data_IF_665903566713
#
_entry.id   IF_665903566713
#
_cell.length_a   1.000
_cell.length_b   1.000
_cell.length_c   1.000
_cell.angle_alpha   90.00
_cell.angle_beta   90.00
_cell.angle_gamma   90.00
#
_symmetry.space_group_name_H-M   'P 1'
#
loop_
_entity.id
_entity.type
_entity.pdbx_description
1 polymer ?
#
# COMPACT_ATOMS: atom_id res chain seq x y z
N UNK A 1 33.08 -8.91 -2.41
CA UNK A 1 32.39 -9.63 -2.14
C UNK A 1 31.01 -9.81 -3.11
N UNK A 2 31.13 -11.15 -4.33
CA UNK A 2 29.86 -10.83 -5.35
C UNK A 2 28.57 -11.13 -4.63
N UNK A 3 27.30 -10.66 -4.81
CA UNK A 3 26.01 -10.25 -4.23
C UNK A 3 25.04 -10.91 -5.89
N UNK A 4 24.57 -11.75 -4.91
CA UNK A 4 23.23 -12.35 -5.65
C UNK A 4 22.00 -12.41 -5.49
N UNK A 5 21.28 -11.71 -6.13
CA UNK A 5 19.54 -11.24 -5.14
C UNK A 5 18.76 -12.24 -5.07
N UNK A 6 18.98 -13.46 -6.13
CA UNK A 6 18.30 -14.31 -6.17
C UNK A 6 18.41 -15.47 -4.73
N UNK A 7 19.93 -15.63 -4.17
CA UNK A 7 20.10 -16.44 -3.13
C UNK A 7 20.53 -15.71 -2.46
N UNK A 8 20.63 -14.41 -1.60
CA UNK A 8 21.00 -14.01 -0.42
C UNK A 8 19.37 -13.66 0.09
N UNK A 9 19.21 -13.76 1.04
CA UNK A 9 18.47 -13.37 2.47
C UNK A 9 18.69 -11.82 2.44
N UNK A 10 17.03 -11.56 2.52
CA UNK A 10 16.94 -9.98 3.07
C UNK A 10 16.41 -9.82 4.45
N UNK A 11 15.24 -10.90 4.43
CA UNK A 11 14.18 -10.71 5.32
C UNK A 11 13.63 -11.68 5.76
N UNK A 12 13.41 -12.07 6.95
CA UNK A 12 12.46 -13.00 7.56
C UNK A 12 11.19 -12.56 8.00
N UNK A 13 10.28 -12.79 7.10
CA UNK A 13 8.84 -12.44 7.95
C UNK A 13 7.96 -13.93 8.49
N UNK A 14 7.48 -13.60 9.01
CA UNK A 14 6.58 -14.46 10.61
C UNK A 14 5.41 -14.56 9.94
N UNK A 15 4.96 -15.63 9.40
CA UNK A 15 3.44 -15.99 9.32
C UNK A 15 2.87 -16.68 10.64
N UNK A 16 1.50 -16.53 11.22
CA UNK A 16 1.15 -17.38 11.99
C UNK A 16 1.03 -18.60 12.00
N UNK A 17 1.14 -19.22 11.08
CA UNK A 17 0.75 -20.67 10.93
C UNK A 17 0.10 -21.03 11.15
N UNK A 18 -0.77 -22.25 10.44
CA UNK A 18 -1.94 -23.07 10.96
C UNK A 18 -2.20 -23.92 11.95
N UNK A 19 -0.72 -23.97 12.44
CA UNK A 19 -0.79 -25.45 13.51
C UNK A 19 0.38 -25.42 14.28
N UNK A 20 0.33 -24.14 15.24
CA UNK A 20 1.41 -24.01 15.81
C UNK A 20 2.13 -23.02 16.37
N UNK A 21 3.41 -23.23 16.17
CA UNK A 21 4.60 -21.82 16.45
C UNK A 21 4.85 -21.05 15.09
N UNK A 22 4.84 -19.76 14.96
CA UNK A 22 5.03 -19.04 14.03
C UNK A 22 6.39 -18.72 13.26
N UNK A 23 6.14 -19.35 11.92
CA UNK A 23 7.25 -20.04 10.71
C UNK A 23 7.73 -18.65 9.94
N UNK A 24 8.91 -18.47 10.47
CA UNK A 24 10.05 -17.44 9.87
C UNK A 24 10.17 -17.95 7.87
N UNK A 25 9.52 -17.17 6.97
CA UNK A 25 9.63 -17.76 5.77
C UNK A 25 10.69 -16.09 5.27
N UNK A 26 11.48 -17.01 4.61
CA UNK A 26 12.59 -16.52 4.11
C UNK A 26 12.26 -15.75 2.79
N UNK A 27 12.86 -14.85 2.13
CA UNK A 27 12.51 -13.70 1.52
C UNK A 27 13.83 -13.37 0.99
N UNK A 28 14.32 -13.95 -0.12
CA UNK A 28 15.47 -13.06 -0.83
C UNK A 28 15.24 -11.21 -1.08
N UNK A 29 16.40 -10.86 -1.82
CA UNK A 29 16.21 -9.54 -2.22
C UNK A 29 16.02 -9.67 -3.86
N UNK A 30 15.57 -10.41 -4.40
CA UNK A 30 15.32 -11.01 -5.65
C UNK A 30 13.60 -10.94 -5.39
N UNK A 31 13.03 -11.54 -4.31
CA UNK A 31 11.46 -11.45 -4.01
C UNK A 31 11.28 -9.94 -3.58
N UNK A 32 11.98 -9.45 -3.03
CA UNK A 32 11.40 -8.15 -2.62
C UNK A 32 11.36 -7.02 -4.03
N UNK A 33 12.22 -7.05 -4.75
CA UNK A 33 12.53 -6.81 -5.91
C UNK A 33 11.16 -7.00 -7.05
N UNK A 34 11.20 -7.91 -7.06
CA UNK A 34 10.18 -8.72 -8.35
C UNK A 34 8.59 -8.18 -7.46
N UNK A 35 8.52 -8.21 -6.25
CA UNK A 35 7.16 -8.16 -5.66
C UNK A 35 6.75 -6.02 -5.90
N UNK A 36 7.90 -5.48 -5.69
CA UNK A 36 7.93 -4.24 -5.89
C UNK A 36 7.37 -3.57 -7.14
N UNK A 37 8.05 -4.12 -7.95
CA UNK A 37 7.81 -3.93 -9.75
C UNK A 37 6.63 -4.08 -9.72
N UNK A 38 5.83 -5.95 -9.46
CA UNK A 38 4.44 -6.11 -9.53
C UNK A 38 3.72 -5.19 -9.23
N UNK A 39 3.50 -4.80 -7.80
CA UNK A 39 2.65 -3.71 -7.12
C UNK A 39 2.86 -2.33 -7.82
N UNK A 40 4.01 -1.90 -8.41
CA UNK A 40 3.88 -0.66 -8.68
C UNK A 40 3.52 -0.41 -10.11
N UNK A 41 3.73 -1.77 -11.41
CA UNK A 41 2.31 -1.66 -12.25
C UNK A 41 1.23 -1.78 -11.79
N UNK A 42 0.64 -2.22 -11.00
CA UNK A 42 -0.43 -2.86 -10.40
C UNK A 42 -0.99 -1.44 -10.24
N UNK A 43 -0.22 -0.50 -9.69
CA UNK A 43 -0.69 0.63 -9.13
C UNK A 43 -1.00 1.90 -10.10
N UNK A 44 -0.94 0.99 -11.39
CA UNK A 44 -0.39 2.17 -12.48
C UNK A 44 0.70 2.96 -12.52
N UNK A 45 1.75 2.92 -12.01
CA UNK A 45 3.24 3.25 -11.74
C UNK A 45 4.36 3.19 -13.14
N UNK A 46 4.89 3.83 -13.24
CA UNK A 46 5.68 3.67 -14.24
C UNK A 46 6.58 3.21 -14.21
N UNK A 47 7.35 2.13 -14.32
CA UNK A 47 8.42 1.63 -14.29
C UNK A 47 9.71 1.71 -15.75
N UNK A 48 10.59 1.97 -15.01
CA UNK A 48 12.10 2.30 -16.10
C UNK A 48 11.91 0.97 -16.47
N UNK A 49 11.70 0.92 -17.93
CA UNK A 49 11.77 -0.38 -19.00
C UNK A 49 13.10 -0.92 -18.38
N UNK A 50 13.56 -2.06 -17.51
CA UNK A 50 14.87 -2.35 -17.25
C UNK A 50 15.53 -2.97 -18.31
N UNK A 51 16.45 -3.66 -18.31
CA UNK A 51 17.20 -3.56 -19.47
C UNK A 51 17.12 -4.95 -19.53
N UNK A 52 16.31 -5.80 -19.04
CA UNK A 52 16.23 -7.27 -19.16
C UNK A 52 14.52 -7.35 -18.77
N UNK A 53 13.73 -7.58 -19.70
CA UNK A 53 12.25 -7.86 -19.95
C UNK A 53 11.83 -9.31 -19.57
N UNK A 54 11.89 -9.90 -18.68
CA UNK A 54 12.58 -11.44 -17.98
C UNK A 54 10.85 -12.04 -18.62
N UNK A 55 10.27 -11.15 -18.56
CA UNK A 55 8.55 -11.86 -18.77
C UNK A 55 7.62 -11.32 -20.18
N UNK A 56 7.96 -10.16 -20.31
CA UNK A 56 7.11 -9.40 -21.21
C UNK A 56 5.80 -8.94 -21.14
N UNK A 57 6.37 -8.86 -19.46
CA UNK A 57 4.89 -7.64 -19.00
C UNK A 57 4.98 -6.00 -18.86
N UNK A 58 6.35 -5.69 -19.74
CA UNK A 58 6.45 -4.18 -19.58
C UNK A 58 5.60 -3.63 -20.65
N UNK A 59 4.90 -4.30 -21.90
CA UNK A 59 4.15 -3.97 -22.49
C UNK A 59 2.64 -4.23 -23.02
N UNK A 60 2.27 -3.90 -21.17
CA UNK A 60 0.85 -4.18 -20.72
C UNK A 60 0.40 -2.48 -20.39
N UNK A 61 -0.45 -2.11 -21.19
CA UNK A 61 -0.48 -0.77 -20.54
C UNK A 61 -0.98 -0.91 -18.94
N UNK A 62 -0.55 -0.78 -17.75
CA UNK A 62 -0.80 -0.24 -16.68
C UNK A 62 -2.08 0.16 -16.94
N UNK A 63 -3.08 -0.34 -15.99
CA UNK A 63 -4.75 0.46 -15.86
C UNK A 63 -3.87 1.71 -14.73
N UNK A 64 -4.25 3.05 -15.78
CA UNK A 64 -3.61 3.93 -14.39
C UNK A 64 -5.21 4.29 -13.74
N UNK A 65 -4.65 3.60 -11.87
CA UNK A 65 -5.30 4.01 -11.03
C UNK A 65 -4.93 5.23 -10.56
N UNK A 66 -3.59 5.60 -11.33
CA UNK A 66 -2.91 6.69 -10.33
C UNK A 66 -2.51 7.85 -11.80
N UNK A 67 -2.05 7.71 -12.66
CA UNK A 67 -1.57 8.45 -13.65
C UNK A 67 -1.98 9.90 -13.87
N UNK A 68 -0.71 10.79 -14.00
CA UNK A 68 -1.27 11.93 -13.79
C UNK A 68 -1.29 12.77 -12.26
N UNK A 69 -1.55 12.31 -11.20
CA UNK A 69 -1.99 12.78 -10.21
C UNK A 69 -0.69 12.99 -8.70
N UNK A 70 -0.15 13.90 -8.49
CA UNK A 70 0.92 13.88 -7.57
C UNK A 70 0.08 13.14 -5.98
N UNK A 71 1.16 12.54 -6.34
CA UNK A 71 0.37 11.28 -4.99
C UNK A 71 1.36 11.29 -4.03
N UNK A 72 0.29 11.81 -2.98
CA UNK A 72 0.78 11.60 -1.40
C UNK A 72 0.07 10.16 -0.65
N UNK A 73 1.00 9.55 -0.01
CA UNK A 73 0.46 8.04 0.16
C UNK A 73 0.31 8.88 2.10
N UNK A 74 -0.46 7.74 2.55
CA UNK A 74 -0.73 7.57 3.86
C UNK A 74 -0.29 5.86 4.74
N UNK A 75 0.89 6.26 5.54
CA UNK A 75 1.49 4.91 5.51
C UNK A 75 0.89 4.54 7.08
N UNK A 76 -0.22 3.80 7.52
CA UNK A 76 -0.57 3.38 8.91
C UNK A 76 -0.15 1.82 9.06
N UNK A 77 0.03 1.13 8.24
CA UNK A 77 0.48 0.10 8.58
C UNK A 77 1.55 -0.23 9.46
N UNK A 78 1.83 -1.51 10.10
CA UNK A 78 2.94 -2.07 10.89
C UNK A 78 4.29 -2.00 9.60
N UNK A 79 5.28 -1.28 9.92
CA UNK A 79 6.31 -1.40 9.04
C UNK A 79 6.71 -3.31 9.35
N UNK A 80 7.06 -3.65 10.50
CA UNK A 80 7.39 -5.14 11.04
C UNK A 80 6.22 -6.35 10.20
N UNK A 81 4.94 -5.91 9.39
CA UNK A 81 4.77 -6.61 8.99
C UNK A 81 4.78 -6.39 7.11
N UNK A 82 4.80 -7.50 6.75
CA UNK A 82 4.76 -7.51 4.94
C UNK A 82 4.09 -6.96 3.89
N UNK A 83 2.90 -6.40 4.89
CA UNK A 83 1.85 -5.72 3.87
C UNK A 83 2.55 -3.68 4.32
N UNK A 84 2.64 -3.90 5.68
CA UNK A 84 3.14 -2.37 5.36
C UNK A 84 4.79 -2.14 5.14
N UNK A 85 5.75 -3.14 4.82
CA UNK A 85 7.11 -3.16 4.68
C UNK A 85 6.86 -2.71 2.98
N UNK A 86 6.21 -4.09 2.32
CA UNK A 86 5.98 -3.51 0.62
C UNK A 86 5.59 -2.37 0.28
N UNK A 87 4.72 -1.92 1.13
CA UNK A 87 4.14 -0.52 0.46
C UNK A 87 5.10 0.59 0.70
N UNK A 88 5.93 0.35 2.23
CA UNK A 88 7.49 1.55 2.27
C UNK A 88 8.46 1.70 1.07
N UNK A 89 8.34 0.44 1.05
CA UNK A 89 9.23 -0.19 -0.03
C UNK A 89 8.87 0.31 -1.77
N UNK A 90 7.90 0.44 -1.99
CA UNK A 90 7.02 0.86 -3.27
C UNK A 90 6.89 2.11 -3.16
N UNK A 91 6.65 3.33 -2.01
CA UNK A 91 6.63 4.38 -2.08
C UNK A 91 8.50 5.33 -2.31
N UNK A 92 9.27 4.52 -1.90
CA UNK A 92 10.76 4.55 -1.89
C UNK A 92 10.76 4.28 -3.33
N UNK A 93 10.77 3.41 -4.12
CA UNK A 93 10.86 3.07 -5.35
C UNK A 93 10.55 4.13 -6.21
N UNK A 94 9.07 4.50 -6.26
CA UNK A 94 8.38 5.45 -6.84
C UNK A 94 8.57 6.59 -6.18
N UNK A 95 9.39 7.12 -5.66
CA UNK A 95 9.41 8.15 -4.84
C UNK A 95 8.39 9.20 -4.57
N UNK A 96 7.55 8.51 -3.77
CA UNK A 96 5.84 8.45 -3.53
C UNK A 96 6.50 9.50 -2.22
N UNK A 97 5.80 10.65 -2.09
CA UNK A 97 5.63 11.50 -0.63
C UNK A 97 4.86 10.31 0.27
N UNK A 98 5.05 9.99 1.73
CA UNK A 98 4.52 9.19 2.35
C UNK A 98 4.41 9.85 3.92
N UNK A 99 2.98 10.03 4.24
CA UNK A 99 2.68 10.16 5.37
C UNK A 99 2.97 9.34 6.44
N UNK A 100 3.79 9.34 7.63
CA UNK A 100 3.77 8.05 8.53
C UNK A 100 3.17 8.14 9.75
N UNK A 101 2.71 7.72 10.11
CA UNK A 101 1.38 7.79 11.64
C UNK A 101 2.12 6.44 12.68
N UNK A 102 2.77 6.85 13.71
CA UNK A 102 2.90 6.08 14.61
C UNK A 102 2.21 5.03 15.05
N UNK A 103 1.11 5.75 15.52
CA UNK A 103 -0.74 5.53 16.06
C UNK A 103 -1.85 6.19 15.06
N UNK A 104 -2.47 5.16 14.73
CA UNK A 104 -3.96 5.38 14.04
C UNK A 104 -4.69 6.08 15.23
N UNK A 105 -5.66 6.93 14.58
CA UNK A 105 -6.63 7.54 14.57
C UNK A 105 -7.35 8.04 13.62
N UNK A 106 -8.78 7.83 13.86
CA UNK A 106 -9.68 8.12 12.76
C UNK A 106 -9.42 9.95 12.36
N UNK A 107 -9.38 10.89 13.63
CA UNK A 107 -8.90 12.21 13.77
C UNK A 107 -7.77 12.34 12.72
N UNK A 108 -6.27 11.33 13.14
CA UNK A 108 -5.00 11.41 12.88
C UNK A 108 -5.21 11.40 11.09
N UNK A 109 -6.12 10.88 11.03
CA UNK A 109 -6.17 9.89 9.30
C UNK A 109 -7.04 11.44 8.80
N UNK A 110 -7.88 11.75 9.27
CA UNK A 110 -8.77 12.95 8.13
C UNK A 110 -7.76 14.58 8.50
N UNK A 111 -7.26 14.78 9.51
CA UNK A 111 -6.63 15.89 9.42
C UNK A 111 -5.37 15.43 8.81
N UNK A 112 -4.85 14.81 8.42
CA UNK A 112 -3.20 13.97 7.65
C UNK A 112 -3.64 14.27 5.86
N UNK A 113 -5.28 13.90 6.16
CA UNK A 113 -5.63 13.67 4.49
C UNK A 113 -6.24 15.30 4.27
N UNK A 114 -6.64 15.98 4.93
CA UNK A 114 -6.62 17.06 4.41
C UNK A 114 -5.63 18.32 4.46
N UNK A 115 -4.80 18.07 5.42
CA UNK A 115 -3.74 19.07 5.93
C UNK A 115 -2.69 18.74 4.56
N UNK A 116 -2.38 17.17 3.73
CA UNK A 116 -1.21 17.04 3.00
C UNK A 116 -2.00 16.80 1.76
N UNK A 117 -3.52 16.99 1.83
CA UNK A 117 -3.51 16.36 0.47
C UNK A 117 -3.12 15.03 0.15
N UNK A 118 -3.42 14.02 1.01
CA UNK A 118 -3.36 12.64 0.66
C UNK A 118 -4.33 11.67 -0.41
N UNK A 119 -3.55 11.02 -1.27
CA UNK A 119 -4.56 10.66 -2.45
C UNK A 119 -4.45 9.69 -2.22
N UNK A 120 -3.67 9.03 -1.79
CA UNK A 120 -3.75 7.33 -1.54
C UNK A 120 -3.77 6.36 0.22
N UNK A 121 -4.21 5.68 0.04
CA UNK A 121 -3.63 4.77 1.47
C UNK A 121 -3.83 3.27 1.29
N UNK A 122 -2.84 2.61 1.84
CA UNK A 122 -2.95 1.79 2.11
C UNK A 122 -3.80 0.65 3.01
N UNK A 123 -5.03 0.10 3.35
CA UNK A 123 -5.94 0.09 4.46
C UNK A 123 -5.89 -1.36 5.32
N UNK A 124 -6.46 -1.71 6.13
CA UNK A 124 -7.43 -2.72 6.06
C UNK A 124 -8.38 -2.60 7.22
N UNK A 125 -9.22 -4.07 6.27
CA UNK A 125 -10.82 -3.70 6.72
C UNK A 125 -11.14 -3.25 8.46
N UNK A 126 -10.76 -3.60 9.31
CA UNK A 126 -11.29 -2.79 10.84
C UNK A 126 -10.43 -1.05 10.71
N UNK A 127 -9.82 -0.74 9.83
CA UNK A 127 -9.62 0.96 9.82
C UNK A 127 -10.26 1.23 8.92
N UNK A 128 -10.69 1.13 7.80
CA UNK A 128 -12.41 1.32 7.13
C UNK A 128 -14.05 1.43 7.95
N UNK A 129 -13.73 0.62 8.57
CA UNK A 129 -14.77 0.01 9.79
C UNK A 129 -14.90 1.77 10.77
N UNK A 130 -13.46 1.96 11.36
CA UNK A 130 -13.41 2.80 12.12
C UNK A 130 -13.56 4.16 11.36
N UNK A 131 -13.29 4.30 9.95
CA UNK A 131 -13.10 5.83 9.42
C UNK A 131 -14.45 6.35 8.90
N UNK A 132 -15.30 4.90 8.47
CA UNK A 132 -16.80 5.33 8.31
C UNK A 132 -17.83 5.87 9.39
N UNK A 133 -17.31 4.80 10.54
CA UNK A 133 -18.44 5.00 11.71
C UNK A 133 -17.76 6.02 12.23
N UNK A 134 -17.03 6.90 11.81
CA UNK A 134 -16.26 8.22 12.71
C UNK A 134 -17.20 9.46 12.68
N UNK A 135 -17.91 10.25 13.36
CA UNK A 135 -18.86 10.93 13.13
C UNK A 135 -17.61 12.32 12.69
N UNK A 136 -16.81 11.90 13.09
CA UNK A 136 -15.54 13.60 12.45
C UNK A 136 -15.42 13.75 10.94
N UNK A 137 -15.48 12.82 10.22
CA UNK A 137 -15.32 12.54 8.58
C UNK A 137 -15.64 13.63 7.87
N UNK A 138 -17.23 14.39 8.30
CA UNK A 138 -17.89 15.57 8.06
C UNK A 138 -17.01 16.89 7.98
N UNK A 139 -16.41 16.64 8.92
CA UNK A 139 -15.61 17.86 9.85
C UNK A 139 -14.30 18.26 8.51
N UNK A 140 -13.92 17.15 7.60
CA UNK A 140 -12.60 17.36 7.19
C UNK A 140 -12.64 17.48 5.65
N UNK A 141 -12.19 18.08 4.79
CA UNK A 141 -11.99 17.52 3.29
C UNK A 141 -11.33 16.46 2.81
N UNK A 142 -11.93 15.83 2.91
CA UNK A 142 -11.33 14.47 1.89
C UNK A 142 -11.26 14.48 0.79
N UNK A 143 -11.73 15.58 -0.29
CA UNK A 143 -11.66 15.30 -1.34
C UNK A 143 -10.52 14.67 -2.48
N UNK A 144 -9.27 14.80 -1.67
CA UNK A 144 -8.03 14.83 -2.10
C UNK A 144 -8.10 12.82 -2.21
N UNK A 145 -8.65 12.29 -1.45
CA UNK A 145 -8.44 10.91 -1.35
C UNK A 145 -8.77 10.19 -3.02
N UNK A 146 -8.39 10.02 -4.04
CA UNK A 146 -8.70 9.03 -4.71
C UNK A 146 -8.81 7.77 -5.03
N UNK A 147 -7.96 6.70 -3.76
CA UNK A 147 -7.88 5.05 -4.05
C UNK A 147 -7.70 5.08 -2.36
N UNK A 148 -8.41 3.80 -2.18
CA UNK A 148 -8.06 3.24 -1.13
C UNK A 148 -7.89 1.69 -1.18
N UNK A 149 -6.51 1.50 -0.93
CA UNK A 149 -6.56 -0.38 -1.09
C UNK A 149 -6.99 -1.13 0.09
N UNK A 150 -7.54 -1.77 0.29
CA UNK A 150 -7.41 -2.92 1.24
C UNK A 150 -7.22 -4.24 1.03
N UNK A 151 -6.42 -4.30 1.93
CA UNK A 151 -5.69 -5.76 2.56
C UNK A 151 -5.73 -6.66 3.41
N UNK A 152 -5.08 -7.41 3.42
CA UNK A 152 -5.19 -8.59 4.36
C UNK A 152 -6.22 -9.30 4.83
N UNK A 153 -7.49 -8.83 4.43
CA UNK A 153 -8.61 -9.77 4.68
C UNK A 153 -9.65 -9.31 4.17
N UNK A 154 -11.02 -10.19 4.08
CA UNK A 154 -12.04 -9.99 3.44
C UNK A 154 -12.52 -8.71 3.68
N UNK A 155 -12.71 -7.84 2.02
CA UNK A 155 -13.93 -6.49 2.79
C UNK A 155 -15.41 -6.78 1.79
N UNK A 156 -16.63 -6.59 2.65
CA UNK A 156 -17.43 -6.81 2.03
C UNK A 156 -17.67 -5.75 0.96
N UNK A 157 -19.13 -5.98 0.54
CA UNK A 157 -19.72 -5.64 -0.58
C UNK A 157 -20.50 -4.30 0.21
N UNK A 158 -20.70 -4.13 0.82
CA UNK A 158 -21.75 -3.15 2.14
C UNK A 158 -20.63 -2.24 2.48
N UNK A 159 -19.16 -2.68 3.02
CA UNK A 159 -18.55 -1.56 3.07
C UNK A 159 -17.18 -0.94 2.24
N UNK A 160 -17.50 -1.76 0.93
CA UNK A 160 -16.81 -1.30 -0.18
C UNK A 160 -17.99 0.01 -0.52
N UNK A 161 -19.08 -0.06 -0.62
CA UNK A 161 -20.21 0.81 -0.89
C UNK A 161 -20.47 2.36 0.04
N UNK A 162 -19.81 1.93 1.07
CA UNK A 162 -20.01 3.06 2.04
C UNK A 162 -19.12 3.77 2.10
N UNK A 163 -17.64 3.09 1.60
CA UNK A 163 -16.48 4.05 1.80
C UNK A 163 -16.52 5.05 0.32
N UNK A 164 -17.33 4.47 -0.71
CA UNK A 164 -17.04 4.86 -1.95
C UNK A 164 -18.45 6.18 -2.29
N UNK A 165 -19.19 6.31 -1.13
CA UNK A 165 -19.43 7.31 -0.62
C UNK A 165 -18.94 8.36 -0.22
N UNK A 166 -18.23 7.90 0.57
CA UNK A 166 -17.39 9.37 1.07
C UNK A 166 -16.16 9.81 0.24
N UNK A 167 -15.51 8.92 -0.79
CA UNK A 167 -14.34 9.08 -1.48
C UNK A 167 -14.77 9.55 -2.78
N UNK A 168 -16.38 9.49 -3.55
CA UNK A 168 -16.83 9.87 -4.18
C UNK A 168 -16.40 11.15 -4.76
N UNK A 169 -17.04 11.70 -5.70
CA UNK A 169 -16.87 13.24 -6.00
C UNK A 169 -18.48 13.80 -6.18
#
# INVERSE_FOLDING_TARGET
>A
VQFYPAKQESMFCFSSGTSGLPKAVRLTHMNLIANTIQMTVTLGGRVNKPTYDLYGWYDQPAAPLLEGIDQVHYSLLPQFHCYGMITSIINLHTLTPAIIEAKFSPESFFRAVQKFRVTFAFVVPPILIALVRSPMADKYDLSSIKSLASGAAFLSKELCTICLLYTSP
#
